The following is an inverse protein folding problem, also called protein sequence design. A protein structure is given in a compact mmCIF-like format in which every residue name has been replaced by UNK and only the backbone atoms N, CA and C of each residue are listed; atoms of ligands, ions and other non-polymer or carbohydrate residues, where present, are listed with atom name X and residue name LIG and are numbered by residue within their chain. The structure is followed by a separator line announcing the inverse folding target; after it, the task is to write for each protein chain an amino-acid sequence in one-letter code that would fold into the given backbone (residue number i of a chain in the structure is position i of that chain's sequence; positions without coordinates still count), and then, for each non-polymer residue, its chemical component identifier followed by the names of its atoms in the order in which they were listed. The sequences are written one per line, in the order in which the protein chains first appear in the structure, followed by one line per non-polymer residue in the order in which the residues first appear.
data_IF_257830186992
#
_entry.id   IF_257830186992
#
_cell.length_a   1.000
_cell.length_b   1.000
_cell.length_c   1.000
_cell.angle_alpha   90.00
_cell.angle_beta   90.00
_cell.angle_gamma   90.00
#
_symmetry.space_group_name_H-M   'P 1'
#
loop_
_entity.id
_entity.type
_entity.pdbx_description
1 polymer ?
#
# COMPACT_ATOMS: atom_id res chain seq x y z
N UNK A 1 10.91 -23.87 13.08
CA UNK A 1 11.09 -22.41 13.41
C UNK A 1 12.97 -22.62 12.85
N UNK A 2 13.48 -21.33 12.12
CA UNK A 2 14.70 -21.59 11.64
C UNK A 2 15.49 -20.07 12.96
N UNK A 3 17.16 -20.45 13.13
CA UNK A 3 17.15 -19.51 13.92
C UNK A 3 18.77 -18.74 12.82
N UNK A 4 18.20 -17.79 13.65
CA UNK A 4 19.22 -16.37 12.48
C UNK A 4 19.77 -15.08 13.84
N UNK A 5 21.06 -15.45 13.57
CA UNK A 5 21.78 -14.62 14.11
C UNK A 5 21.80 -13.30 13.67
N UNK A 6 21.41 -12.17 14.52
CA UNK A 6 21.26 -10.26 14.18
C UNK A 6 22.42 -9.89 15.05
N UNK A 7 22.82 -8.76 13.98
CA UNK A 7 23.64 -7.98 14.54
C UNK A 7 23.12 -6.41 14.82
N UNK A 8 23.09 -5.77 15.67
CA UNK A 8 22.44 -4.53 15.95
C UNK A 8 23.19 -3.22 17.07
N UNK A 9 23.13 -2.19 16.75
CA UNK A 9 24.06 -1.77 17.70
C UNK A 9 22.57 -1.69 19.41
N UNK A 10 24.00 -1.58 20.12
CA UNK A 10 23.90 -1.67 22.00
C UNK A 10 22.69 -0.86 22.26
N UNK A 11 22.37 0.21 21.75
CA UNK A 11 21.01 1.03 22.26
C UNK A 11 19.53 0.54 21.72
N UNK A 12 19.84 -0.23 20.38
CA UNK A 12 18.48 -1.36 20.04
C UNK A 12 18.64 -2.87 20.56
N UNK A 13 18.77 -3.21 20.71
CA UNK A 13 19.35 -4.37 21.56
C UNK A 13 18.44 -4.35 23.27
N UNK A 14 18.78 -3.13 23.70
CA UNK A 14 18.19 -3.06 24.88
C UNK A 14 17.02 -2.33 24.91
N UNK A 15 16.75 -1.69 23.85
CA UNK A 15 15.38 -1.41 23.79
C UNK A 15 14.07 -2.45 23.19
N UNK A 16 14.78 -2.99 22.45
CA UNK A 16 14.44 -4.52 22.25
C UNK A 16 13.84 -5.33 23.44
N UNK A 17 14.85 -5.63 24.15
CA UNK A 17 14.93 -6.11 25.61
C UNK A 17 13.61 -5.50 26.66
N UNK A 18 13.97 -4.03 26.69
CA UNK A 18 12.73 -3.48 27.46
C UNK A 18 11.41 -4.15 26.83
N UNK A 19 11.24 -3.66 26.19
CA UNK A 19 9.97 -3.54 25.16
C UNK A 19 9.31 -5.13 24.93
N UNK A 20 10.29 -6.11 24.55
CA UNK A 20 9.85 -7.52 25.03
C UNK A 20 9.11 -7.66 26.62
N UNK A 21 10.09 -7.26 27.30
CA UNK A 21 9.49 -7.68 28.88
C UNK A 21 8.25 -6.68 29.01
N UNK A 22 8.13 -5.50 28.59
CA UNK A 22 6.77 -4.74 28.29
C UNK A 22 5.40 -5.37 27.45
N UNK A 23 5.93 -5.67 26.50
CA UNK A 23 4.64 -6.51 26.43
C UNK A 23 4.51 -8.26 26.65
N UNK A 24 5.06 -8.70 27.82
CA UNK A 24 5.40 -10.05 28.36
C UNK A 24 5.71 -11.05 27.66
N UNK A 25 6.82 -10.54 26.60
CA UNK A 25 7.02 -11.74 25.01
C UNK A 25 8.43 -11.84 25.24
N UNK A 26 9.47 -12.44 24.23
CA UNK A 26 10.97 -12.85 24.17
C UNK A 26 11.08 -11.58 22.89
N UNK A 27 12.12 -11.27 23.27
CA UNK A 27 12.95 -10.59 22.02
C UNK A 27 12.78 -11.26 20.65
N UNK A 28 13.18 -12.31 20.62
CA UNK A 28 12.89 -12.98 19.31
C UNK A 28 11.65 -13.33 18.60
N UNK A 29 10.46 -13.09 19.42
CA UNK A 29 9.46 -13.31 19.21
C UNK A 29 8.81 -11.88 18.68
N UNK A 30 9.15 -10.84 19.20
CA UNK A 30 8.96 -9.38 19.10
C UNK A 30 9.69 -9.22 17.41
N UNK A 31 10.73 -9.39 17.79
CA UNK A 31 11.40 -9.14 16.41
C UNK A 31 10.77 -9.65 15.26
N UNK A 32 10.46 -11.26 15.33
CA UNK A 32 9.42 -12.09 13.91
C UNK A 32 8.35 -11.47 13.37
N UNK A 33 7.74 -10.71 14.61
CA UNK A 33 6.21 -10.60 14.71
C UNK A 33 6.43 -8.49 13.64
N UNK A 34 7.66 -7.76 14.13
CA UNK A 34 7.48 -6.82 13.58
C UNK A 34 8.70 -7.13 12.18
N UNK A 35 8.86 -8.27 11.77
CA UNK A 35 9.09 -8.44 9.92
C UNK A 35 8.22 -9.24 9.27
N UNK A 36 7.35 -10.09 10.27
CA UNK A 36 6.01 -10.64 9.40
C UNK A 36 5.03 -9.31 9.23
N UNK A 37 5.35 -8.09 10.09
CA UNK A 37 4.38 -6.99 10.06
C UNK A 37 4.68 -6.10 8.75
N UNK A 38 5.85 -5.98 8.64
CA UNK A 38 7.17 -5.40 7.55
C UNK A 38 6.72 -6.06 5.99
N UNK A 39 6.27 -7.28 6.10
CA UNK A 39 6.70 -8.42 5.03
C UNK A 39 4.83 -8.06 4.76
N UNK A 40 4.38 -8.06 5.76
CA UNK A 40 2.58 -8.37 5.04
C UNK A 40 1.77 -6.61 4.36
N UNK A 41 2.70 -5.62 5.19
CA UNK A 41 2.64 -3.83 4.35
C UNK A 41 3.11 -3.52 2.71
N UNK A 42 4.71 -4.43 3.04
CA UNK A 42 5.39 -4.74 1.50
C UNK A 42 4.50 -5.33 0.53
N UNK A 43 4.12 -6.45 0.83
CA UNK A 43 3.52 -7.23 -0.37
C UNK A 43 1.93 -6.40 -0.36
N UNK A 44 0.94 -5.67 0.90
CA UNK A 44 -0.34 -5.17 0.46
C UNK A 44 -0.04 -3.95 -1.08
N UNK A 45 1.20 -3.21 -0.71
CA UNK A 45 1.75 -2.45 -1.60
C UNK A 45 1.13 -2.91 -2.97
N UNK A 46 2.72 -3.80 -3.10
CA UNK A 46 2.94 -4.47 -4.45
C UNK A 46 1.50 -5.09 -4.92
N UNK A 47 0.83 -6.16 -4.17
CA UNK A 47 -0.36 -6.15 -4.84
C UNK A 47 -1.31 -4.98 -5.36
N UNK A 48 -1.53 -3.83 -4.38
CA UNK A 48 -2.36 -2.97 -4.61
C UNK A 48 -1.93 -2.19 -5.76
N UNK A 49 -0.42 -2.41 -6.60
CA UNK A 49 -0.30 -1.81 -7.76
C UNK A 49 -0.16 -2.50 -8.94
N UNK A 50 -0.05 -4.35 -8.78
CA UNK A 50 -0.43 -5.06 -9.62
C UNK A 50 -1.44 -5.33 -10.07
N UNK A 51 -2.50 -5.03 -9.01
CA UNK A 51 -4.02 -4.82 -9.38
C UNK A 51 -4.37 -3.75 -10.42
N UNK A 52 -3.78 -2.37 -9.88
CA UNK A 52 -3.61 -1.08 -10.41
C UNK A 52 -3.48 -1.57 -11.90
N UNK A 53 -2.44 -2.01 -12.18
CA UNK A 53 -1.68 -1.65 -13.85
C UNK A 53 -2.07 -3.08 -14.10
N UNK A 54 -2.96 -3.98 -13.50
CA UNK A 54 -3.63 -5.09 -14.25
C UNK A 54 -5.23 -4.83 -14.92
N UNK A 55 -5.27 -3.56 -14.12
CA UNK A 55 -7.28 -3.54 -14.58
C UNK A 55 -7.18 -2.53 -15.88
N UNK A 56 -7.76 -3.11 -16.69
CA UNK A 56 -8.46 -2.80 -17.90
C UNK A 56 -8.89 -1.33 -18.29
N UNK A 57 -8.78 -0.56 -19.04
CA UNK A 57 -9.29 0.85 -18.71
C UNK A 57 -11.11 0.87 -19.10
N UNK A 58 -11.37 1.58 -18.03
CA UNK A 58 -12.83 1.54 -17.59
C UNK A 58 -13.35 2.49 -18.61
N UNK A 59 -12.57 3.37 -19.24
CA UNK A 59 -13.36 3.68 -20.59
C UNK A 59 -12.21 3.55 -21.91
N UNK A 60 -12.65 3.03 -23.29
CA UNK A 60 -11.99 2.80 -24.32
C UNK A 60 -12.54 3.69 -25.38
N UNK A 61 -11.76 4.27 -25.94
CA UNK A 61 -12.41 5.05 -27.26
C UNK A 61 -12.97 4.12 -27.98
N UNK A 62 -13.63 4.65 -29.05
CA UNK A 62 -14.31 3.63 -30.07
C UNK A 62 -12.98 4.14 -31.02
N UNK A 63 -12.58 5.45 -31.18
CA UNK A 63 -11.64 5.52 -32.09
C UNK A 63 -12.28 6.92 -32.64
N UNK A 64 -13.51 7.30 -32.26
CA UNK A 64 -14.36 8.68 -32.66
C UNK A 64 -13.62 9.69 -32.14
N UNK A 65 -13.82 11.01 -32.27
CA UNK A 65 -13.47 12.39 -31.63
C UNK A 65 -14.31 12.48 -30.57
N UNK A 66 -13.90 12.51 -29.55
CA UNK A 66 -14.71 12.85 -28.41
C UNK A 66 -15.45 14.20 -28.35
N UNK A 67 -16.66 13.92 -28.11
CA UNK A 67 -17.60 14.79 -28.10
C UNK A 67 -17.01 16.30 -27.53
N UNK A 68 -17.27 17.38 -28.31
CA UNK A 68 -16.43 19.39 -27.74
C UNK A 68 -17.58 18.53 -26.45
N UNK A 69 -17.04 20.51 -25.69
CA UNK A 69 -17.29 20.85 -24.74
C UNK A 69 -19.24 21.69 -25.16
N UNK A 70 -18.89 21.87 -26.14
CA UNK A 70 -20.26 22.90 -26.36
C UNK A 70 -20.88 21.61 -26.74
N UNK A 71 -20.99 20.22 -27.52
CA UNK A 71 -21.64 18.99 -27.59
C UNK A 71 -22.34 18.70 -26.69
N UNK A 72 -21.69 18.53 -25.68
CA UNK A 72 -22.17 17.92 -24.01
C UNK A 72 -22.78 18.85 -23.49
N UNK A 73 -22.71 19.79 -23.56
CA UNK A 73 -23.62 21.05 -22.78
C UNK A 73 -24.56 21.71 -23.65
N UNK A 74 -24.98 21.85 -24.65
CA UNK A 74 -25.47 22.20 -25.94
C UNK A 74 -27.03 22.11 -25.23
N UNK A 75 -27.90 21.32 -24.71
CA UNK A 75 -29.38 21.66 -24.31
C UNK A 75 -28.77 22.59 -22.66
N UNK A 76 -28.25 22.54 -21.94
CA UNK A 76 -27.74 23.34 -21.01
C UNK A 76 -27.47 25.26 -21.15
N UNK A 77 -26.61 25.20 -22.33
CA UNK A 77 -26.26 26.45 -22.94
C UNK A 77 -27.81 27.35 -23.43
N UNK A 78 -28.46 26.29 -24.13
CA UNK A 78 -30.12 26.46 -24.72
C UNK A 78 -30.83 26.93 -23.47
N UNK A 79 -30.77 26.39 -22.39
CA UNK A 79 -31.64 26.67 -21.09
C UNK A 79 -31.35 28.19 -20.42
N UNK A 80 -30.39 28.66 -20.58
CA UNK A 80 -29.59 29.76 -20.27
C UNK A 80 -29.86 31.00 -20.93
N UNK A 81 -29.93 30.66 -22.29
CA UNK A 81 -30.48 31.69 -23.39
C UNK A 81 -31.54 32.45 -23.31
#
# INVERSE_FOLDING_TARGET
MKNVTVTMEDSVAEWARLEAARRNTSVSRLVGELLAEKMRHDDAYERAMNEWLARPPLFTSDGQPHPKRDEIYAERLERLR
#
